data_IF_711539881690
#
_entry.id   IF_711539881690
#
_cell.length_a   1.000
_cell.length_b   1.000
_cell.length_c   1.000
_cell.angle_alpha   90.00
_cell.angle_beta   90.00
_cell.angle_gamma   90.00
#
_symmetry.space_group_name_H-M   'P 1'
#
loop_
_entity.id
_entity.type
_entity.pdbx_description
1 polymer ?
2 non-polymer ?
3 non-polymer ?
4 water ?
#
# COMPACT_ATOMS: atom_id res chain seq x y z
N UNK A 5 -15.90 5.26 5.02
CA UNK A 5 -15.31 4.42 3.92
C UNK A 5 -14.73 3.09 4.39
N UNK A 6 -15.39 2.47 5.36
CA UNK A 6 -14.94 1.18 5.94
C UNK A 6 -15.58 -0.03 5.26
N UNK A 7 -14.76 -0.93 4.71
CA UNK A 7 -15.33 -2.07 4.03
C UNK A 7 -14.57 -2.71 2.90
N UNK A 8 -15.12 -3.80 2.40
CA UNK A 8 -14.56 -4.49 1.28
C UNK A 8 -15.51 -4.35 0.09
N UNK A 9 -16.71 -3.86 0.37
CA UNK A 9 -17.74 -3.77 -0.69
C UNK A 9 -18.31 -2.39 -0.73
N UNK A 10 -18.55 -1.85 -1.94
CA UNK A 10 -19.17 -0.54 -2.09
C UNK A 10 -20.44 -0.80 -2.87
N UNK A 11 -21.58 -0.72 -2.20
CA UNK A 11 -22.84 -0.96 -2.87
C UNK A 11 -23.20 0.40 -3.51
N UNK A 12 -23.39 0.45 -4.83
CA UNK A 12 -23.64 1.78 -5.47
C UNK A 12 -24.73 1.72 -6.54
N UNK A 13 -25.34 2.88 -6.78
CA UNK A 13 -26.18 3.09 -7.96
C UNK A 13 -25.74 4.41 -8.55
N UNK A 14 -25.41 4.42 -9.85
CA UNK A 14 -24.94 5.57 -10.54
C UNK A 14 -25.95 6.13 -11.54
N UNK A 15 -26.00 7.46 -11.64
CA UNK A 15 -27.04 8.14 -12.51
C UNK A 15 -26.41 9.26 -13.34
N UNK A 16 -26.88 9.47 -14.56
CA UNK A 16 -26.65 10.77 -15.17
C UNK A 16 -27.51 11.79 -14.48
N UNK A 17 -26.95 12.99 -14.28
CA UNK A 17 -27.71 14.10 -13.74
C UNK A 17 -28.02 15.16 -14.80
N UNK A 18 -29.30 15.44 -14.93
CA UNK A 18 -29.82 16.30 -15.98
C UNK A 18 -29.86 17.72 -15.45
N UNK A 19 -30.17 17.87 -14.17
CA UNK A 19 -30.26 19.19 -13.57
C UNK A 19 -29.51 19.30 -12.25
N UNK A 20 -28.34 19.95 -12.28
CA UNK A 20 -27.51 20.13 -11.09
C UNK A 20 -28.15 20.99 -10.02
N UNK A 21 -28.98 21.96 -10.42
CA UNK A 21 -29.70 22.81 -9.50
C UNK A 21 -30.66 22.00 -8.62
N UNK A 22 -31.45 21.12 -9.24
CA UNK A 22 -32.41 20.25 -8.53
C UNK A 22 -31.68 19.30 -7.59
N UNK A 23 -30.60 18.70 -8.09
CA UNK A 23 -29.72 17.89 -7.26
C UNK A 23 -29.25 18.67 -6.05
N UNK A 24 -28.79 19.90 -6.27
CA UNK A 24 -28.29 20.69 -5.14
C UNK A 24 -29.39 21.08 -4.16
N UNK A 25 -30.60 21.30 -4.66
CA UNK A 25 -31.76 21.40 -3.77
C UNK A 25 -32.12 20.04 -3.15
N UNK A 26 -32.15 18.97 -3.96
CA UNK A 26 -32.34 17.60 -3.45
C UNK A 26 -31.44 17.42 -2.23
N UNK A 27 -30.18 17.86 -2.36
CA UNK A 27 -29.15 17.71 -1.32
C UNK A 27 -29.46 18.47 -0.06
N UNK A 28 -29.58 19.80 -0.18
CA UNK A 28 -29.91 20.73 0.93
C UNK A 28 -31.12 20.27 1.78
N UNK A 29 -32.24 20.00 1.09
CA UNK A 29 -33.45 19.50 1.75
C UNK A 29 -33.09 18.42 2.74
N UNK A 30 -32.47 17.35 2.21
CA UNK A 30 -32.07 16.17 2.99
C UNK A 30 -30.93 16.45 3.96
N UNK A 31 -30.45 17.69 4.01
CA UNK A 31 -29.48 18.11 5.01
C UNK A 31 -28.09 17.47 4.86
N UNK A 32 -27.70 17.22 3.61
CA UNK A 32 -26.38 16.65 3.28
C UNK A 32 -25.18 17.42 3.85
N UNK A 33 -24.21 16.65 4.35
CA UNK A 33 -22.96 17.14 4.87
C UNK A 33 -21.90 17.11 3.77
N UNK A 34 -21.17 18.21 3.54
CA UNK A 34 -20.10 18.17 2.55
C UNK A 34 -18.92 17.44 3.16
N UNK A 35 -18.36 16.49 2.42
CA UNK A 35 -17.12 15.86 2.80
C UNK A 35 -15.93 16.45 2.06
N UNK A 36 -15.91 16.34 0.73
CA UNK A 36 -14.90 17.06 -0.03
C UNK A 36 -15.64 17.71 -1.18
N UNK A 37 -15.26 18.92 -1.56
CA UNK A 37 -16.02 19.61 -2.62
C UNK A 37 -15.12 20.02 -3.74
N UNK A 38 -15.61 19.82 -4.97
CA UNK A 38 -14.92 20.23 -6.20
C UNK A 38 -13.44 19.88 -6.27
N UNK A 39 -13.15 18.61 -6.03
CA UNK A 39 -11.77 18.14 -6.18
C UNK A 39 -11.53 17.64 -7.56
N UNK A 40 -10.36 17.96 -8.10
CA UNK A 40 -9.90 17.34 -9.30
C UNK A 40 -9.33 16.00 -8.88
N UNK A 41 -9.87 14.90 -9.42
CA UNK A 41 -9.34 13.58 -9.14
C UNK A 41 -8.72 13.01 -10.39
N UNK A 42 -7.47 12.62 -10.27
CA UNK A 42 -6.73 12.00 -11.36
C UNK A 42 -6.48 10.55 -10.97
N UNK A 43 -7.00 9.62 -11.78
CA UNK A 43 -6.86 8.20 -11.47
C UNK A 43 -5.96 7.58 -12.51
N UNK A 44 -4.83 7.02 -12.09
CA UNK A 44 -3.97 6.29 -12.99
C UNK A 44 -4.37 4.82 -12.80
N UNK A 45 -4.82 4.20 -13.87
CA UNK A 45 -5.13 2.78 -13.82
C UNK A 45 -3.90 1.97 -14.23
N UNK A 46 -3.60 0.93 -13.43
CA UNK A 46 -2.45 0.03 -13.68
C UNK A 46 -2.90 -1.39 -14.02
N UNK A 47 -2.14 -2.01 -14.91
CA UNK A 47 -2.37 -3.41 -15.25
C UNK A 47 -1.08 -4.06 -15.73
N UNK A 48 -1.10 -5.39 -15.78
CA UNK A 48 0.07 -6.15 -16.27
C UNK A 48 0.08 -6.12 -17.79
N UNK A 49 1.22 -6.45 -18.41
CA UNK A 49 1.35 -6.19 -19.84
C UNK A 49 0.28 -6.95 -20.64
N UNK A 50 -0.13 -8.10 -20.13
CA UNK A 50 -1.17 -8.91 -20.75
C UNK A 50 -2.58 -8.57 -20.31
N UNK A 51 -2.77 -7.38 -19.69
CA UNK A 51 -4.06 -6.92 -19.14
C UNK A 51 -4.64 -7.97 -18.21
N UNK A 52 -3.75 -8.61 -17.45
CA UNK A 52 -4.11 -9.68 -16.54
C UNK A 52 -5.22 -9.34 -15.57
N UNK A 53 -5.19 -8.12 -15.00
CA UNK A 53 -6.21 -7.74 -14.05
C UNK A 53 -7.58 -7.53 -14.72
N UNK A 54 -7.59 -6.84 -15.85
CA UNK A 54 -8.84 -6.59 -16.57
C UNK A 54 -9.52 -7.90 -16.97
N UNK A 55 -8.71 -8.87 -17.39
CA UNK A 55 -9.20 -10.23 -17.73
C UNK A 55 -9.87 -10.95 -16.54
N UNK A 56 -9.65 -10.44 -15.32
CA UNK A 56 -10.26 -10.90 -14.07
C UNK A 56 -11.33 -9.95 -13.49
N UNK A 57 -11.73 -8.93 -14.23
CA UNK A 57 -12.75 -7.98 -13.76
C UNK A 57 -12.20 -7.17 -12.59
N UNK A 58 -10.86 -6.95 -12.59
CA UNK A 58 -10.20 -6.20 -11.55
C UNK A 58 -9.64 -4.89 -12.12
N UNK A 59 -9.77 -3.80 -11.37
CA UNK A 59 -9.10 -2.53 -11.75
C UNK A 59 -8.22 -2.12 -10.56
N UNK A 60 -7.08 -1.52 -10.82
CA UNK A 60 -6.22 -1.06 -9.71
C UNK A 60 -5.83 0.38 -10.09
N UNK A 61 -6.03 1.28 -9.15
CA UNK A 61 -5.98 2.73 -9.40
C UNK A 61 -5.06 3.36 -8.37
N UNK A 62 -4.21 4.29 -8.81
CA UNK A 62 -3.63 5.25 -7.86
C UNK A 62 -4.36 6.56 -8.06
N UNK A 63 -4.97 7.09 -7.01
CA UNK A 63 -5.84 8.23 -7.14
C UNK A 63 -5.21 9.45 -6.41
N UNK A 64 -5.14 10.58 -7.11
CA UNK A 64 -4.72 11.83 -6.46
C UNK A 64 -5.87 12.83 -6.47
N UNK A 65 -6.24 13.38 -5.31
CA UNK A 65 -7.37 14.30 -5.22
C UNK A 65 -6.87 15.68 -4.76
N UNK A 66 -7.11 16.72 -5.56
CA UNK A 66 -6.62 18.08 -5.24
C UNK A 66 -7.79 19.04 -5.28
N UNK A 67 -7.89 20.00 -4.33
CA UNK A 67 -6.91 20.35 -3.32
C UNK A 67 -6.94 19.59 -1.98
N UNK A 68 -7.82 18.61 -1.82
CA UNK A 68 -7.92 17.90 -0.54
C UNK A 68 -6.62 17.25 -0.10
N UNK A 69 -5.70 17.00 -1.04
CA UNK A 69 -4.43 16.28 -0.79
C UNK A 69 -4.50 14.76 -0.57
N UNK A 70 -5.69 14.18 -0.66
CA UNK A 70 -5.89 12.75 -0.48
C UNK A 70 -5.21 11.92 -1.61
N UNK A 71 -4.50 10.84 -1.24
CA UNK A 71 -3.86 9.94 -2.24
C UNK A 71 -4.21 8.53 -1.80
N UNK A 72 -4.77 7.77 -2.73
CA UNK A 72 -5.33 6.42 -2.46
C UNK A 72 -4.79 5.40 -3.46
N UNK A 73 -4.51 4.20 -2.97
CA UNK A 73 -4.27 3.06 -3.80
C UNK A 73 -5.57 2.25 -3.63
N UNK A 74 -6.20 1.93 -4.77
CA UNK A 74 -7.53 1.30 -4.79
C UNK A 74 -7.45 0.00 -5.59
N UNK A 75 -8.05 -1.07 -5.05
CA UNK A 75 -8.19 -2.29 -5.82
C UNK A 75 -9.70 -2.60 -5.85
N UNK A 76 -10.22 -2.57 -7.07
CA UNK A 76 -11.65 -2.80 -7.35
C UNK A 76 -11.82 -4.16 -8.01
N UNK A 77 -12.83 -4.94 -7.60
CA UNK A 77 -13.15 -6.19 -8.27
C UNK A 77 -12.62 -7.38 -7.49
N UNK A 78 -12.84 -8.61 -7.99
CA UNK A 78 -13.52 -8.91 -9.25
C UNK A 78 -14.99 -8.53 -9.17
N UNK A 79 -15.51 -8.01 -10.26
CA UNK A 79 -16.88 -7.54 -10.30
C UNK A 79 -17.05 -6.12 -9.79
N UNK A 80 -18.30 -5.64 -9.88
CA UNK A 80 -18.60 -4.24 -9.66
C UNK A 80 -19.02 -3.85 -8.22
N UNK A 81 -18.71 -4.67 -7.23
CA UNK A 81 -19.04 -4.31 -5.85
C UNK A 81 -17.84 -4.30 -4.89
N UNK A 82 -16.94 -5.26 -5.10
CA UNK A 82 -15.75 -5.43 -4.30
C UNK A 82 -14.87 -4.19 -4.52
N UNK A 83 -14.49 -3.56 -3.43
CA UNK A 83 -13.63 -2.36 -3.46
C UNK A 83 -12.90 -2.16 -2.14
N UNK A 84 -11.56 -2.05 -2.20
CA UNK A 84 -10.78 -1.71 -1.03
C UNK A 84 -9.74 -0.64 -1.40
N UNK A 85 -9.48 0.27 -0.48
CA UNK A 85 -8.50 1.32 -0.66
C UNK A 85 -7.62 1.54 0.55
N UNK A 86 -6.42 2.05 0.32
CA UNK A 86 -5.50 2.36 1.41
C UNK A 86 -4.99 3.75 1.13
N UNK A 87 -5.02 4.62 2.13
CA UNK A 87 -4.32 5.91 2.00
C UNK A 87 -2.87 5.69 1.85
N UNK A 88 -2.26 6.43 0.95
CA UNK A 88 -0.85 6.31 0.75
C UNK A 88 -0.19 7.68 0.86
N UNK A 89 1.04 7.63 1.34
CA UNK A 89 1.88 8.80 1.56
C UNK A 89 2.39 9.37 0.24
N UNK A 90 2.90 8.50 -0.62
CA UNK A 90 3.75 8.91 -1.72
C UNK A 90 3.33 8.08 -2.90
N UNK A 91 2.60 8.70 -3.82
CA UNK A 91 2.14 8.00 -5.03
C UNK A 91 3.28 7.43 -5.89
N UNK A 92 4.38 8.15 -6.10
CA UNK A 92 5.41 7.66 -6.98
C UNK A 92 6.11 6.42 -6.36
N UNK A 93 6.20 6.37 -5.03
CA UNK A 93 6.86 5.24 -4.33
C UNK A 93 5.99 4.00 -4.56
N UNK A 94 4.70 4.13 -4.25
CA UNK A 94 3.80 2.97 -4.52
C UNK A 94 3.78 2.54 -6.01
N UNK A 95 3.72 3.51 -6.92
CA UNK A 95 3.72 3.21 -8.34
C UNK A 95 5.01 2.41 -8.74
N UNK A 96 6.16 2.81 -8.21
CA UNK A 96 7.39 2.12 -8.50
C UNK A 96 7.38 0.67 -7.95
N UNK A 97 6.96 0.51 -6.71
CA UNK A 97 6.76 -0.82 -6.12
C UNK A 97 5.83 -1.74 -6.93
N UNK A 98 4.71 -1.19 -7.38
CA UNK A 98 3.81 -1.94 -8.24
C UNK A 98 4.41 -2.22 -9.58
N UNK A 99 5.20 -1.28 -10.13
CA UNK A 99 5.97 -1.57 -11.35
C UNK A 99 6.91 -2.77 -11.18
N UNK A 100 7.58 -2.87 -10.02
CA UNK A 100 8.42 -4.01 -9.79
C UNK A 100 7.65 -5.33 -9.88
N UNK A 101 6.42 -5.33 -9.37
CA UNK A 101 5.52 -6.50 -9.45
C UNK A 101 4.91 -6.77 -10.83
N UNK A 102 5.17 -5.86 -11.78
CA UNK A 102 4.76 -6.00 -13.18
C UNK A 102 3.54 -5.20 -13.58
N UNK A 103 3.06 -4.31 -12.72
CA UNK A 103 1.86 -3.43 -13.06
C UNK A 103 2.30 -2.05 -13.49
N UNK A 104 1.78 -1.55 -14.62
CA UNK A 104 2.29 -0.30 -15.20
C UNK A 104 1.09 0.51 -15.68
N UNK A 105 1.25 1.85 -15.81
CA UNK A 105 0.10 2.68 -16.19
C UNK A 105 -0.54 2.22 -17.50
N UNK A 106 -1.87 2.14 -17.51
CA UNK A 106 -2.55 1.64 -18.70
C UNK A 106 -3.35 2.76 -19.36
N UNK A 107 -3.99 3.59 -18.51
CA UNK A 107 -4.71 4.78 -18.95
C UNK A 107 -5.00 5.61 -17.72
N UNK A 108 -5.49 6.82 -17.94
CA UNK A 108 -5.78 7.77 -16.88
C UNK A 108 -7.20 8.28 -17.05
N UNK A 109 -7.96 8.37 -15.96
CA UNK A 109 -9.31 8.95 -15.97
C UNK A 109 -9.27 10.15 -15.06
N UNK A 110 -9.71 11.31 -15.59
CA UNK A 110 -9.81 12.51 -14.75
C UNK A 110 -11.26 12.97 -14.58
N UNK A 111 -11.59 13.52 -13.42
CA UNK A 111 -12.92 14.08 -13.18
C UNK A 111 -12.86 15.12 -12.09
N UNK A 112 -13.94 15.91 -12.00
CA UNK A 112 -14.19 16.77 -10.85
C UNK A 112 -15.16 16.00 -9.96
N UNK A 113 -14.86 15.91 -8.68
CA UNK A 113 -15.77 15.17 -7.77
C UNK A 113 -16.04 15.93 -6.47
N UNK A 114 -17.29 15.87 -6.02
CA UNK A 114 -17.73 16.34 -4.70
C UNK A 114 -18.37 15.15 -4.00
N UNK A 115 -18.11 15.02 -2.69
CA UNK A 115 -18.66 13.89 -1.94
C UNK A 115 -19.45 14.47 -0.76
N UNK A 116 -20.70 14.03 -0.62
CA UNK A 116 -21.58 14.48 0.47
C UNK A 116 -22.04 13.25 1.25
N UNK A 117 -22.43 13.47 2.49
CA UNK A 117 -22.98 12.38 3.32
C UNK A 117 -24.42 12.72 3.72
N UNK A 118 -25.34 11.75 3.64
CA UNK A 118 -26.67 11.86 4.31
C UNK A 118 -26.80 10.59 5.11
N UNK A 119 -26.58 10.71 6.42
CA UNK A 119 -26.57 9.53 7.27
C UNK A 119 -25.54 8.50 6.82
N UNK A 120 -25.97 7.26 6.59
CA UNK A 120 -25.05 6.22 6.17
C UNK A 120 -24.70 6.27 4.69
N UNK A 121 -25.41 7.08 3.92
CA UNK A 121 -25.22 7.13 2.45
C UNK A 121 -24.16 8.13 2.05
N UNK A 122 -23.39 7.80 1.02
CA UNK A 122 -22.53 8.78 0.38
C UNK A 122 -23.19 9.18 -0.93
N UNK A 123 -23.12 10.46 -1.28
CA UNK A 123 -23.61 10.91 -2.57
C UNK A 123 -22.44 11.61 -3.23
N UNK A 124 -22.04 11.10 -4.39
CA UNK A 124 -20.85 11.58 -5.04
C UNK A 124 -21.35 12.26 -6.29
N UNK A 125 -20.90 13.47 -6.56
CA UNK A 125 -21.36 14.25 -7.71
C UNK A 125 -20.13 14.50 -8.57
N UNK A 126 -20.16 14.02 -9.83
CA UNK A 126 -18.98 13.99 -10.67
C UNK A 126 -19.24 14.76 -11.94
N UNK A 127 -18.17 15.37 -12.47
CA UNK A 127 -18.25 15.92 -13.83
C UNK A 127 -17.10 15.38 -14.67
N UNK A 128 -17.39 14.89 -15.88
CA UNK A 128 -16.31 14.42 -16.73
C UNK A 128 -16.41 15.20 -18.06
N UNK A 129 -15.28 15.60 -18.60
CA UNK A 129 -15.31 16.38 -19.84
C UNK A 129 -16.01 15.61 -20.95
N UNK A 130 -16.95 16.25 -21.62
CA UNK A 130 -17.68 15.57 -22.70
C UNK A 130 -18.83 14.76 -22.15
N UNK A 131 -18.51 13.83 -21.27
CA UNK A 131 -19.55 12.90 -20.76
C UNK A 131 -20.62 13.53 -19.91
N UNK A 132 -20.27 14.55 -19.14
CA UNK A 132 -21.26 15.30 -18.39
C UNK A 132 -21.28 15.01 -16.90
N UNK A 133 -22.44 15.26 -16.29
CA UNK A 133 -22.62 15.13 -14.84
C UNK A 133 -23.24 13.81 -14.41
N UNK A 134 -22.76 13.26 -13.30
CA UNK A 134 -23.22 11.97 -12.80
C UNK A 134 -23.32 12.11 -11.25
N UNK A 135 -24.16 11.30 -10.63
CA UNK A 135 -24.25 11.20 -9.16
C UNK A 135 -24.32 9.74 -8.83
N UNK A 136 -23.67 9.31 -7.75
CA UNK A 136 -23.73 7.90 -7.30
C UNK A 136 -24.18 7.91 -5.86
N UNK A 137 -25.19 7.10 -5.52
CA UNK A 137 -25.56 6.85 -4.13
C UNK A 137 -24.82 5.58 -3.73
N UNK A 138 -24.15 5.59 -2.57
CA UNK A 138 -23.39 4.41 -2.15
C UNK A 138 -23.40 4.18 -0.64
N UNK A 139 -23.26 2.92 -0.26
CA UNK A 139 -23.05 2.45 1.14
C UNK A 139 -21.88 1.45 1.13
N UNK A 140 -20.96 1.56 2.12
CA UNK A 140 -19.86 0.59 2.21
C UNK A 140 -20.26 -0.43 3.27
N UNK A 141 -19.78 -1.64 3.08
CA UNK A 141 -19.88 -2.77 4.06
C UNK A 141 -18.70 -3.75 3.98
N UNK A 142 -18.44 -4.43 5.11
CA UNK A 142 -17.45 -5.50 5.16
C UNK A 142 -18.09 -6.89 4.98
N UNK A 143 -19.42 -6.92 5.04
CA UNK A 143 -20.22 -8.13 5.19
C UNK A 143 -21.01 -8.44 3.91
N UNK A 144 -20.52 -9.39 3.12
CA UNK A 144 -21.20 -9.76 1.86
C UNK A 144 -22.61 -10.31 2.09
N UNK A 145 -22.85 -10.80 3.33
CA UNK A 145 -24.19 -11.36 3.70
C UNK A 145 -25.25 -10.27 3.95
N UNK A 146 -24.89 -9.03 3.67
CA UNK A 146 -25.83 -7.91 3.76
C UNK A 146 -25.94 -7.07 2.49
N UNK A 147 -25.23 -7.49 1.44
CA UNK A 147 -25.30 -6.83 0.12
C UNK A 147 -26.70 -6.64 -0.41
N UNK A 148 -27.60 -7.57 -0.08
CA UNK A 148 -28.99 -7.51 -0.55
C UNK A 148 -29.72 -6.40 0.15
N UNK A 149 -29.65 -6.41 1.48
CA UNK A 149 -30.25 -5.40 2.37
C UNK A 149 -29.79 -4.01 1.89
N UNK A 150 -28.48 -3.84 1.70
CA UNK A 150 -27.95 -2.51 1.29
C UNK A 150 -28.34 -2.06 -0.09
N UNK A 151 -28.31 -2.94 -1.09
CA UNK A 151 -28.67 -2.47 -2.43
C UNK A 151 -30.13 -2.06 -2.53
N UNK A 152 -30.99 -2.73 -1.73
CA UNK A 152 -32.39 -2.29 -1.53
C UNK A 152 -32.42 -0.91 -0.87
N UNK A 153 -31.68 -0.76 0.23
CA UNK A 153 -31.69 0.54 0.93
C UNK A 153 -31.21 1.67 0.00
N UNK A 154 -30.22 1.39 -0.86
CA UNK A 154 -29.76 2.38 -1.90
C UNK A 154 -30.82 2.78 -2.86
N UNK A 155 -31.56 1.77 -3.33
CA UNK A 155 -32.69 2.01 -4.19
C UNK A 155 -33.74 2.88 -3.48
N UNK A 156 -34.16 2.50 -2.27
CA UNK A 156 -35.13 3.37 -1.56
C UNK A 156 -34.59 4.80 -1.39
N UNK A 157 -33.31 4.95 -1.03
CA UNK A 157 -32.74 6.31 -0.87
C UNK A 157 -32.74 7.07 -2.18
N UNK A 158 -32.36 6.41 -3.28
CA UNK A 158 -32.28 7.10 -4.56
C UNK A 158 -33.68 7.55 -4.99
N UNK A 159 -34.69 6.72 -4.64
CA UNK A 159 -36.08 7.03 -5.00
C UNK A 159 -36.57 8.29 -4.27
N UNK A 160 -36.41 8.31 -2.95
CA UNK A 160 -36.82 9.49 -2.18
C UNK A 160 -35.94 10.70 -2.49
N UNK A 161 -34.73 10.47 -2.99
CA UNK A 161 -33.83 11.56 -3.35
C UNK A 161 -34.18 12.17 -4.71
N UNK A 162 -34.99 11.44 -5.50
CA UNK A 162 -35.36 11.88 -6.84
C UNK A 162 -34.43 11.51 -8.00
N UNK A 163 -33.58 10.49 -7.80
CA UNK A 163 -32.74 10.00 -8.88
C UNK A 163 -33.42 8.79 -9.45
N UNK A 164 -33.78 8.89 -10.74
CA UNK A 164 -34.78 7.99 -11.35
C UNK A 164 -34.20 6.90 -12.23
N UNK A 165 -34.88 5.77 -12.34
CA UNK A 165 -34.37 4.64 -13.16
C UNK A 165 -33.99 4.99 -14.58
N UNK A 166 -34.77 5.86 -15.24
CA UNK A 166 -34.47 6.22 -16.60
C UNK A 166 -33.11 6.88 -16.73
N UNK A 167 -32.60 7.44 -15.62
CA UNK A 167 -31.29 8.08 -15.65
C UNK A 167 -30.12 7.20 -15.16
N UNK A 168 -30.44 5.95 -14.85
CA UNK A 168 -29.41 5.07 -14.32
C UNK A 168 -28.34 4.79 -15.38
N UNK A 169 -27.07 4.70 -14.91
CA UNK A 169 -25.94 4.36 -15.73
C UNK A 169 -25.19 3.18 -15.07
N UNK A 170 -25.37 1.95 -15.59
CA UNK A 170 -24.77 0.79 -15.02
C UNK A 170 -23.27 0.67 -15.32
N UNK A 171 -22.75 1.49 -16.26
CA UNK A 171 -21.38 1.28 -16.72
C UNK A 171 -20.43 2.04 -15.80
N UNK A 172 -19.23 1.52 -15.62
CA UNK A 172 -18.11 2.22 -14.97
C UNK A 172 -17.59 3.35 -15.85
N UNK A 173 -16.81 4.26 -15.25
CA UNK A 173 -16.20 5.30 -16.07
C UNK A 173 -15.23 4.64 -17.10
N UNK A 174 -14.49 3.58 -16.72
CA UNK A 174 -13.58 2.98 -17.71
C UNK A 174 -14.37 2.39 -18.88
N UNK A 175 -15.51 1.81 -18.55
CA UNK A 175 -16.43 1.28 -19.59
C UNK A 175 -16.99 2.40 -20.48
N UNK A 176 -17.47 3.48 -19.84
CA UNK A 176 -17.93 4.65 -20.65
C UNK A 176 -16.90 5.25 -21.61
N UNK A 177 -15.63 5.20 -21.21
CA UNK A 177 -14.54 5.83 -21.90
C UNK A 177 -13.81 4.91 -22.86
N UNK A 178 -14.21 3.66 -22.83
CA UNK A 178 -13.65 2.62 -23.68
C UNK A 178 -12.28 2.10 -23.32
N UNK A 179 -12.00 2.05 -22.00
CA UNK A 179 -10.76 1.50 -21.47
C UNK A 179 -10.96 0.21 -20.65
N UNK B 4 15.97 9.28 6.44
CA UNK B 4 16.93 8.17 6.71
C UNK B 4 16.68 6.92 5.89
N UNK B 5 15.40 6.68 5.62
CA UNK B 5 15.13 5.55 4.71
C UNK B 5 14.75 6.02 3.31
N UNK B 6 15.63 6.52 2.43
CA UNK B 6 15.34 7.11 1.12
C UNK B 6 16.13 6.37 0.04
N UNK B 7 15.46 5.78 -0.93
CA UNK B 7 16.19 5.06 -2.00
C UNK B 7 15.51 3.85 -2.59
N UNK B 8 15.96 3.43 -3.77
CA UNK B 8 15.52 2.17 -4.31
C UNK B 8 16.55 1.06 -4.19
N UNK B 9 17.73 1.40 -3.67
CA UNK B 9 18.77 0.42 -3.35
C UNK B 9 19.04 0.47 -1.87
N UNK B 10 19.22 -0.72 -1.25
CA UNK B 10 19.68 -0.83 0.15
C UNK B 10 20.92 -1.74 0.17
N UNK B 11 22.07 -1.18 0.54
CA UNK B 11 23.27 -1.94 0.69
C UNK B 11 23.28 -2.39 2.15
N UNK B 12 23.41 -3.66 2.38
CA UNK B 12 23.22 -4.25 3.72
C UNK B 12 24.17 -5.42 3.91
N UNK B 13 24.78 -5.49 5.10
CA UNK B 13 25.57 -6.67 5.53
C UNK B 13 25.02 -7.20 6.85
N UNK B 14 24.81 -8.52 6.90
CA UNK B 14 24.32 -9.17 8.12
C UNK B 14 25.46 -9.94 8.79
N UNK B 15 25.51 -9.86 10.12
CA UNK B 15 26.59 -10.51 10.87
C UNK B 15 25.96 -11.28 12.01
N UNK B 16 26.50 -12.47 12.32
CA UNK B 16 26.24 -13.13 13.61
C UNK B 16 26.94 -12.30 14.66
N UNK B 17 26.25 -12.11 15.79
CA UNK B 17 26.75 -11.34 16.92
C UNK B 17 27.27 -12.29 17.99
N UNK B 18 28.58 -12.30 18.17
CA UNK B 18 29.24 -13.17 19.13
C UNK B 18 29.29 -12.53 20.54
N UNK B 19 29.34 -11.20 20.58
CA UNK B 19 29.55 -10.41 21.79
C UNK B 19 28.61 -9.19 21.80
N UNK B 20 27.40 -9.41 22.26
CA UNK B 20 26.39 -8.36 22.38
C UNK B 20 26.83 -7.17 23.24
N UNK B 21 27.55 -7.46 24.34
CA UNK B 21 28.08 -6.42 25.21
C UNK B 21 28.97 -5.41 24.46
N UNK B 22 29.95 -5.89 23.71
CA UNK B 22 30.82 -5.00 22.91
C UNK B 22 30.01 -4.19 21.92
N UNK B 23 29.09 -4.86 21.23
CA UNK B 23 28.21 -4.10 20.32
C UNK B 23 27.49 -2.94 21.04
N UNK B 24 26.84 -3.24 22.18
CA UNK B 24 26.10 -2.19 22.87
C UNK B 24 27.01 -1.07 23.41
N UNK B 25 28.19 -1.47 23.83
CA UNK B 25 29.18 -0.52 24.36
C UNK B 25 29.64 0.45 23.27
N UNK B 26 29.81 -0.08 22.07
CA UNK B 26 30.18 0.72 20.91
C UNK B 26 29.06 1.59 20.40
N UNK B 27 27.82 1.16 20.57
CA UNK B 27 26.68 1.99 20.21
C UNK B 27 26.63 3.25 21.10
N UNK B 28 27.01 3.09 22.37
CA UNK B 28 27.13 4.28 23.26
C UNK B 28 28.36 5.16 22.92
N UNK B 29 29.51 4.53 22.74
CA UNK B 29 30.74 5.27 22.42
C UNK B 29 30.54 6.14 21.15
N UNK B 30 29.83 5.61 20.17
CA UNK B 30 29.66 6.30 18.89
C UNK B 30 28.39 7.15 18.86
N UNK B 31 27.77 7.28 20.03
CA UNK B 31 26.61 8.16 20.17
C UNK B 31 25.52 7.79 19.16
N UNK B 32 25.26 6.49 19.00
CA UNK B 32 24.16 6.05 18.17
C UNK B 32 22.86 6.59 18.68
N UNK B 33 21.95 6.93 17.79
CA UNK B 33 20.61 7.30 18.19
C UNK B 33 19.61 6.16 17.91
N UNK B 34 18.79 5.84 18.92
CA UNK B 34 17.78 4.79 18.79
C UNK B 34 16.64 5.28 17.96
N UNK B 35 16.36 4.60 16.86
CA UNK B 35 15.15 4.85 16.09
C UNK B 35 13.96 4.02 16.61
N UNK B 36 14.20 2.74 16.91
CA UNK B 36 13.23 1.86 17.56
C UNK B 36 14.02 0.98 18.52
N UNK B 37 13.41 0.65 19.66
CA UNK B 37 14.07 -0.18 20.68
C UNK B 37 13.26 -1.38 21.03
N UNK B 38 13.89 -2.55 20.97
CA UNK B 38 13.29 -3.80 21.33
C UNK B 38 11.86 -3.97 20.85
N UNK B 39 11.63 -3.72 19.56
CA UNK B 39 10.35 -3.92 18.96
C UNK B 39 10.14 -5.38 18.58
N UNK B 40 8.95 -5.89 18.80
CA UNK B 40 8.60 -7.14 18.15
C UNK B 40 8.21 -6.82 16.69
N UNK B 41 8.85 -7.51 15.74
CA UNK B 41 8.65 -7.32 14.29
C UNK B 41 8.06 -8.59 13.73
N UNK B 42 6.84 -8.52 13.20
CA UNK B 42 6.23 -9.65 12.58
C UNK B 42 6.12 -9.34 11.11
N UNK B 43 6.76 -10.17 10.31
CA UNK B 43 6.82 -10.05 8.83
C UNK B 43 6.01 -11.16 8.23
N UNK B 44 5.00 -10.78 7.43
CA UNK B 44 4.21 -11.70 6.70
C UNK B 44 4.73 -11.63 5.27
N UNK B 45 5.32 -12.73 4.81
CA UNK B 45 5.79 -12.82 3.42
C UNK B 45 4.70 -13.25 2.48
N UNK B 46 4.55 -12.55 1.34
CA UNK B 46 3.47 -12.85 0.40
C UNK B 46 4.02 -13.31 -0.98
N UNK B 47 3.34 -14.27 -1.60
CA UNK B 47 3.72 -14.68 -2.97
C UNK B 47 2.43 -15.24 -3.68
N UNK B 48 2.50 -15.37 -5.01
CA UNK B 48 1.46 -15.93 -5.85
C UNK B 48 1.49 -17.45 -5.60
N UNK B 49 0.48 -18.11 -5.98
CA UNK B 49 0.27 -19.58 -5.86
C UNK B 49 1.50 -20.39 -6.32
N UNK B 50 2.04 -19.90 -7.52
CA UNK B 50 3.17 -20.54 -8.13
C UNK B 50 4.54 -19.94 -7.81
N UNK B 51 4.61 -19.13 -6.74
CA UNK B 51 5.88 -18.49 -6.37
C UNK B 51 6.53 -17.62 -7.45
N UNK B 52 5.67 -16.94 -8.21
CA UNK B 52 6.09 -16.02 -9.24
C UNK B 52 7.12 -14.99 -8.78
N UNK B 53 6.97 -14.46 -7.56
CA UNK B 53 7.93 -13.46 -7.04
C UNK B 53 9.28 -14.13 -6.69
N UNK B 54 9.25 -15.22 -5.94
CA UNK B 54 10.54 -15.87 -5.63
C UNK B 54 11.31 -16.24 -6.87
N UNK B 55 10.60 -16.66 -7.91
CA UNK B 55 11.24 -17.01 -9.17
C UNK B 55 11.94 -15.84 -9.81
N UNK B 56 11.56 -14.64 -9.39
CA UNK B 56 12.22 -13.40 -9.83
C UNK B 56 13.22 -12.83 -8.82
N UNK B 57 13.53 -13.60 -7.77
CA UNK B 57 14.26 -13.14 -6.62
C UNK B 57 13.66 -11.84 -6.09
N UNK B 58 12.32 -11.83 -6.02
CA UNK B 58 11.55 -10.81 -5.25
C UNK B 58 10.93 -11.40 -3.98
N UNK B 59 11.03 -10.64 -2.88
CA UNK B 59 10.29 -10.95 -1.66
C UNK B 59 9.34 -9.76 -1.41
N UNK B 60 8.18 -10.06 -0.89
CA UNK B 60 7.22 -9.00 -0.56
C UNK B 60 6.73 -9.25 0.83
N UNK B 61 6.83 -8.20 1.65
CA UNK B 61 6.61 -8.33 3.09
C UNK B 61 5.65 -7.27 3.61
N UNK B 62 4.73 -7.68 4.49
CA UNK B 62 3.99 -6.72 5.26
C UNK B 62 4.53 -6.84 6.66
N UNK B 63 5.06 -5.74 7.16
CA UNK B 63 5.75 -5.73 8.47
C UNK B 63 4.97 -4.88 9.45
N UNK B 64 4.82 -5.41 10.66
CA UNK B 64 4.26 -4.67 11.77
C UNK B 64 5.31 -4.62 12.88
N UNK B 65 5.56 -3.46 13.47
CA UNK B 65 6.54 -3.37 14.56
C UNK B 65 5.85 -2.75 15.77
N UNK B 66 5.93 -3.44 16.90
CA UNK B 66 5.34 -3.00 18.16
C UNK B 66 6.38 -2.92 19.25
N UNK B 67 6.33 -1.86 20.08
CA UNK B 67 5.25 -0.87 20.21
C UNK B 67 5.40 0.46 19.42
N UNK B 68 6.34 0.52 18.46
CA UNK B 68 6.55 1.72 17.70
C UNK B 68 5.29 2.06 16.86
N UNK B 69 4.47 1.06 16.53
CA UNK B 69 3.34 1.25 15.60
C UNK B 69 3.66 1.44 14.12
N UNK B 70 4.92 1.25 13.73
CA UNK B 70 5.33 1.34 12.30
C UNK B 70 4.73 0.14 11.58
N UNK B 71 4.15 0.38 10.39
CA UNK B 71 3.70 -0.70 9.55
C UNK B 71 4.19 -0.35 8.17
N UNK B 72 4.67 -1.37 7.47
CA UNK B 72 5.42 -1.21 6.23
C UNK B 72 5.01 -2.28 5.22
N UNK B 73 4.95 -1.88 3.97
CA UNK B 73 4.85 -2.80 2.81
C UNK B 73 6.21 -2.69 2.11
N UNK B 74 6.92 -3.82 1.92
CA UNK B 74 8.31 -3.82 1.53
C UNK B 74 8.35 -4.75 0.29
N UNK B 75 8.98 -4.29 -0.79
CA UNK B 75 9.23 -5.13 -1.95
C UNK B 75 10.76 -5.16 -2.14
N UNK B 76 11.37 -6.32 -1.93
CA UNK B 76 12.83 -6.49 -2.07
C UNK B 76 13.05 -7.17 -3.39
N UNK B 77 14.03 -6.72 -4.17
CA UNK B 77 14.33 -7.34 -5.46
C UNK B 77 13.76 -6.52 -6.59
N UNK B 78 13.88 -7.02 -7.86
CA UNK B 78 14.44 -8.35 -8.17
C UNK B 78 15.97 -8.38 -7.97
N UNK B 79 16.44 -9.40 -7.24
CA UNK B 79 17.87 -9.60 -7.03
C UNK B 79 18.50 -8.59 -6.05
N UNK B 80 19.81 -8.64 -6.01
CA UNK B 80 20.55 -8.03 -4.96
C UNK B 80 20.46 -6.50 -4.96
N UNK B 81 20.44 -5.97 -3.70
CA UNK B 81 20.48 -4.55 -3.44
C UNK B 81 19.27 -3.72 -3.86
N UNK B 82 18.20 -4.22 -4.32
CA UNK B 82 17.01 -3.47 -4.69
C UNK B 82 16.03 -3.64 -3.54
N UNK B 83 15.54 -2.55 -3.11
CA UNK B 83 14.57 -2.55 -2.04
C UNK B 83 13.80 -1.26 -2.03
N UNK B 84 12.47 -1.34 -1.96
CA UNK B 84 11.64 -0.15 -1.75
C UNK B 84 10.61 -0.47 -0.67
N UNK B 85 10.28 0.52 0.14
CA UNK B 85 9.19 0.35 1.09
C UNK B 85 8.29 1.56 1.21
N UNK B 86 7.04 1.29 1.59
CA UNK B 86 6.03 2.32 1.87
C UNK B 86 5.44 2.17 3.27
N UNK B 87 5.32 3.26 4.05
CA UNK B 87 4.49 3.16 5.28
C UNK B 87 3.06 2.88 4.87
N UNK B 88 2.35 2.07 5.63
CA UNK B 88 0.94 1.77 5.45
C UNK B 88 0.21 1.93 6.79
N UNK B 89 -1.09 2.19 6.74
CA UNK B 89 -1.84 2.40 7.99
C UNK B 89 -2.31 1.09 8.60
N UNK B 90 -2.60 0.12 7.75
CA UNK B 90 -3.32 -1.09 8.18
C UNK B 90 -2.83 -2.26 7.38
N UNK B 91 -2.11 -3.17 8.05
CA UNK B 91 -1.64 -4.37 7.44
C UNK B 91 -2.71 -5.27 6.85
N UNK B 92 -3.80 -5.50 7.58
CA UNK B 92 -4.79 -6.44 7.08
C UNK B 92 -5.47 -5.87 5.85
N UNK B 93 -5.54 -4.52 5.77
CA UNK B 93 -6.20 -3.88 4.60
C UNK B 93 -5.37 -4.12 3.37
N UNK B 94 -4.09 -3.77 3.46
CA UNK B 94 -3.21 -3.98 2.30
C UNK B 94 -3.07 -5.48 1.99
N UNK B 95 -3.04 -6.32 3.03
CA UNK B 95 -2.97 -7.75 2.81
C UNK B 95 -4.17 -8.27 1.96
N UNK B 96 -5.36 -7.72 2.22
CA UNK B 96 -6.58 -8.13 1.50
C UNK B 96 -6.54 -7.58 0.07
N UNK B 97 -5.97 -6.40 -0.09
CA UNK B 97 -5.79 -5.85 -1.43
C UNK B 97 -4.82 -6.71 -2.26
N UNK B 98 -3.71 -7.11 -1.64
CA UNK B 98 -2.80 -7.95 -2.33
C UNK B 98 -3.33 -9.35 -2.62
N UNK B 99 -4.18 -9.87 -1.74
CA UNK B 99 -4.85 -11.16 -1.95
C UNK B 99 -5.71 -11.12 -3.19
N UNK B 100 -6.44 -10.03 -3.36
CA UNK B 100 -7.21 -9.83 -4.59
C UNK B 100 -6.38 -9.92 -5.85
N UNK B 101 -5.15 -9.36 -5.82
CA UNK B 101 -4.22 -9.49 -6.92
C UNK B 101 -3.50 -10.85 -7.01
N UNK B 102 -3.77 -11.76 -6.09
CA UNK B 102 -3.21 -13.11 -6.22
C UNK B 102 -2.03 -13.41 -5.29
N UNK B 103 -1.72 -12.50 -4.37
CA UNK B 103 -0.59 -12.69 -3.43
C UNK B 103 -1.11 -13.04 -2.05
N UNK B 104 -0.61 -14.16 -1.49
CA UNK B 104 -1.15 -14.73 -0.27
C UNK B 104 0.02 -15.05 0.65
N UNK B 105 -0.23 -15.07 1.98
CA UNK B 105 0.77 -15.41 3.01
C UNK B 105 1.46 -16.73 2.73
N UNK B 106 2.78 -16.71 2.62
CA UNK B 106 3.57 -17.88 2.29
C UNK B 106 4.20 -18.43 3.58
N UNK B 107 4.63 -17.51 4.42
CA UNK B 107 5.14 -17.79 5.77
C UNK B 107 5.34 -16.45 6.56
N UNK B 108 5.60 -16.55 7.86
CA UNK B 108 5.79 -15.41 8.72
C UNK B 108 7.13 -15.58 9.43
N UNK B 109 7.83 -14.46 9.58
CA UNK B 109 9.06 -14.42 10.35
C UNK B 109 8.84 -13.42 11.44
N UNK B 110 9.20 -13.81 12.67
CA UNK B 110 9.11 -12.94 13.84
C UNK B 110 10.53 -12.74 14.45
N UNK B 111 10.78 -11.54 14.97
CA UNK B 111 12.06 -11.24 15.61
C UNK B 111 11.89 -10.08 16.59
N UNK B 112 12.89 -9.91 17.45
CA UNK B 112 13.00 -8.66 18.21
C UNK B 112 14.09 -7.87 17.50
N UNK B 113 13.82 -6.59 17.32
CA UNK B 113 14.80 -5.75 16.65
C UNK B 113 14.86 -4.38 17.25
N UNK B 114 16.09 -3.86 17.42
CA UNK B 114 16.35 -2.45 17.71
C UNK B 114 17.02 -1.87 16.48
N UNK B 115 16.69 -0.61 16.17
CA UNK B 115 17.31 0.08 15.03
C UNK B 115 17.95 1.37 15.53
N UNK B 116 19.24 1.54 15.21
CA UNK B 116 20.03 2.73 15.59
C UNK B 116 20.55 3.44 14.34
N UNK B 117 20.74 4.75 14.43
CA UNK B 117 21.43 5.49 13.35
C UNK B 117 22.78 5.97 13.90
N UNK B 118 23.83 5.88 13.09
CA UNK B 118 25.12 6.53 13.34
C UNK B 118 25.52 7.19 12.00
N UNK B 119 25.38 8.51 11.96
CA UNK B 119 25.65 9.26 10.73
C UNK B 119 24.75 8.71 9.65
N UNK B 120 25.36 8.29 8.54
CA UNK B 120 24.56 7.82 7.37
C UNK B 120 24.12 6.34 7.46
N UNK B 121 24.65 5.64 8.43
CA UNK B 121 24.49 4.18 8.53
C UNK B 121 23.33 3.86 9.43
N UNK B 122 22.64 2.78 9.09
CA UNK B 122 21.71 2.18 10.05
C UNK B 122 22.33 0.91 10.59
N UNK B 123 22.10 0.64 11.88
CA UNK B 123 22.53 -0.62 12.47
C UNK B 123 21.34 -1.18 13.21
N UNK B 124 21.05 -2.44 12.90
CA UNK B 124 19.95 -3.18 13.48
C UNK B 124 20.56 -4.24 14.41
N UNK B 125 19.92 -4.52 15.57
CA UNK B 125 20.36 -5.56 16.47
C UNK B 125 19.14 -6.44 16.65
N UNK B 126 19.27 -7.65 16.17
CA UNK B 126 18.14 -8.57 15.98
C UNK B 126 18.27 -9.80 16.88
N UNK B 127 17.15 -10.32 17.38
CA UNK B 127 17.21 -11.66 17.99
C UNK B 127 16.09 -12.50 17.44
N UNK B 128 16.42 -13.71 16.98
CA UNK B 128 15.42 -14.63 16.43
C UNK B 128 15.46 -15.88 17.29
N UNK B 129 14.31 -16.21 17.88
CA UNK B 129 14.24 -17.38 18.76
C UNK B 129 14.81 -18.60 18.05
N UNK B 130 15.71 -19.32 18.73
CA UNK B 130 16.19 -20.57 18.15
C UNK B 130 17.36 -20.41 17.19
N UNK B 131 17.48 -19.23 16.58
CA UNK B 131 18.52 -18.93 15.59
C UNK B 131 19.66 -18.16 16.24
N UNK B 132 19.36 -17.11 17.00
CA UNK B 132 20.43 -16.38 17.65
C UNK B 132 20.39 -14.88 17.46
N UNK B 133 21.51 -14.23 17.71
CA UNK B 133 21.70 -12.77 17.64
C UNK B 133 22.45 -12.36 16.36
N UNK B 134 21.87 -11.35 15.68
CA UNK B 134 22.45 -10.84 14.47
C UNK B 134 22.49 -9.34 14.53
N UNK B 135 23.29 -8.73 13.65
CA UNK B 135 23.24 -7.28 13.47
C UNK B 135 23.37 -6.99 11.97
N UNK B 136 22.60 -6.00 11.48
CA UNK B 136 22.72 -5.62 10.06
C UNK B 136 23.23 -4.18 10.01
N UNK B 137 24.09 -3.91 9.06
CA UNK B 137 24.59 -2.57 8.84
C UNK B 137 24.15 -2.20 7.42
N UNK B 138 23.50 -1.06 7.24
CA UNK B 138 22.88 -0.79 5.93
C UNK B 138 22.86 0.67 5.61
N UNK B 139 22.77 0.99 4.32
CA UNK B 139 22.64 2.35 3.88
C UNK B 139 21.74 2.27 2.66
N UNK B 140 20.75 3.17 2.54
CA UNK B 140 19.88 3.16 1.35
C UNK B 140 20.34 4.28 0.44
N UNK B 141 20.26 4.05 -0.87
CA UNK B 141 20.65 5.09 -1.83
C UNK B 141 19.79 4.98 -3.10
N UNK B 142 19.73 6.05 -3.89
CA UNK B 142 19.13 5.97 -5.23
C UNK B 142 20.15 5.79 -6.34
N UNK B 143 21.42 5.84 -5.98
CA UNK B 143 22.53 5.92 -6.89
C UNK B 143 23.25 4.57 -7.08
N UNK B 144 23.06 3.92 -8.23
CA UNK B 144 23.77 2.63 -8.42
C UNK B 144 25.31 2.76 -8.54
N UNK B 145 25.82 3.97 -8.80
CA UNK B 145 27.25 4.09 -9.11
C UNK B 145 28.14 4.03 -7.88
N UNK B 146 27.58 4.01 -6.69
CA UNK B 146 28.44 4.00 -5.47
C UNK B 146 28.20 2.78 -4.59
N UNK B 147 27.48 1.79 -5.10
CA UNK B 147 27.06 0.63 -4.30
C UNK B 147 28.27 -0.14 -3.78
N UNK B 148 29.33 -0.25 -4.57
CA UNK B 148 30.51 -1.02 -4.11
C UNK B 148 31.21 -0.31 -2.95
N UNK B 149 31.37 0.99 -3.14
CA UNK B 149 31.95 1.88 -2.08
C UNK B 149 31.12 1.82 -0.80
N UNK B 150 29.81 1.88 -0.95
CA UNK B 150 28.92 1.92 0.20
C UNK B 150 29.01 0.60 0.97
N UNK B 151 29.12 -0.52 0.24
CA UNK B 151 29.19 -1.84 0.90
C UNK B 151 30.51 -1.99 1.65
N UNK B 152 31.60 -1.48 1.08
CA UNK B 152 32.90 -1.50 1.72
C UNK B 152 32.86 -0.62 2.97
N UNK B 153 32.21 0.52 2.90
CA UNK B 153 32.05 1.41 4.10
C UNK B 153 31.27 0.72 5.22
N UNK B 154 30.27 -0.05 4.82
CA UNK B 154 29.50 -0.81 5.81
C UNK B 154 30.35 -1.85 6.53
N UNK B 155 31.21 -2.55 5.79
CA UNK B 155 32.09 -3.55 6.39
C UNK B 155 33.06 -2.93 7.38
N UNK B 156 33.64 -1.79 7.01
CA UNK B 156 34.52 -1.00 7.94
C UNK B 156 33.79 -0.60 9.19
N UNK B 157 32.63 0.01 8.98
CA UNK B 157 31.80 0.45 10.09
C UNK B 157 31.47 -0.72 11.01
N UNK B 158 31.01 -1.84 10.46
CA UNK B 158 30.68 -3.00 11.29
C UNK B 158 31.88 -3.45 12.16
N UNK B 159 33.09 -3.41 11.61
CA UNK B 159 34.29 -3.92 12.30
C UNK B 159 34.46 -3.12 13.61
N UNK B 160 34.01 -1.88 13.52
CA UNK B 160 34.08 -0.89 14.58
C UNK B 160 33.20 -1.26 15.79
N UNK B 161 32.27 -2.19 15.59
CA UNK B 161 31.37 -2.68 16.65
C UNK B 161 31.73 -4.08 17.13
N UNK B 162 32.87 -4.60 16.67
CA UNK B 162 33.31 -5.96 16.96
C UNK B 162 32.76 -7.03 16.02
N UNK B 163 32.17 -6.58 14.90
CA UNK B 163 31.58 -7.49 13.91
C UNK B 163 32.62 -7.76 12.83
N UNK B 164 33.16 -8.96 12.87
CA UNK B 164 34.34 -9.27 12.10
C UNK B 164 33.95 -9.86 10.75
N UNK B 165 34.83 -9.63 9.79
CA UNK B 165 34.66 -10.17 8.47
C UNK B 165 34.11 -11.60 8.47
N UNK B 166 34.60 -12.45 9.39
CA UNK B 166 34.24 -13.88 9.42
C UNK B 166 32.91 -14.18 10.09
N UNK B 167 32.22 -13.17 10.60
CA UNK B 167 30.90 -13.46 11.19
C UNK B 167 29.77 -13.06 10.25
N UNK B 168 30.15 -12.62 9.05
CA UNK B 168 29.19 -12.19 8.03
C UNK B 168 28.31 -13.40 7.66
N UNK B 169 27.03 -13.12 7.50
CA UNK B 169 26.05 -14.14 7.14
C UNK B 169 25.39 -13.76 5.81
N UNK B 170 25.75 -14.44 4.69
CA UNK B 170 25.13 -14.12 3.41
C UNK B 170 23.71 -14.58 3.24
N UNK B 171 23.22 -15.52 4.05
CA UNK B 171 21.84 -16.09 3.92
C UNK B 171 20.91 -15.09 4.59
N UNK B 172 19.75 -14.87 3.95
CA UNK B 172 18.64 -14.13 4.51
C UNK B 172 17.95 -14.88 5.63
N UNK B 173 17.14 -14.17 6.44
CA UNK B 173 16.39 -14.88 7.47
C UNK B 173 15.43 -15.89 6.87
N UNK B 174 14.81 -15.53 5.72
CA UNK B 174 13.96 -16.47 5.07
C UNK B 174 14.72 -17.78 4.76
N UNK B 175 15.95 -17.70 4.27
CA UNK B 175 16.76 -18.87 3.95
C UNK B 175 17.16 -19.64 5.21
N UNK B 176 17.55 -18.90 6.24
CA UNK B 176 18.00 -19.52 7.52
C UNK B 176 16.90 -20.28 8.21
N UNK B 177 15.64 -19.91 7.95
CA UNK B 177 14.47 -20.51 8.54
C UNK B 177 13.83 -21.58 7.68
N UNK B 178 14.47 -21.90 6.57
CA UNK B 178 14.03 -22.92 5.62
C UNK B 178 12.88 -22.54 4.69
N UNK B 179 12.61 -21.26 4.56
CA UNK B 179 11.57 -20.77 3.67
C UNK B 179 12.13 -20.25 2.33
X LIG C 1 -16.54 3.71 -11.36
X LIG C 1 -17.35 3.73 -10.11
X LIG C 1 -17.36 4.20 -12.50
X LIG C 1 -15.92 2.35 -11.50
X LIG C 1 -15.15 5.83 -9.82
X LIG C 1 -14.11 6.83 -10.26
X LIG C 1 -16.45 6.41 -9.43
X LIG C 1 -15.35 4.80 -11.08
X LIG C 1 -15.09 4.92 -7.21
X LIG C 1 -14.69 6.25 -6.60
X LIG C 1 -16.55 4.57 -7.29
X LIG C 1 -14.47 4.89 -8.67
X LIG C 1 -14.28 3.76 -6.52
X LIG C 1 -13.27 4.15 -5.61
X LIG C 1 -13.66 3.76 -4.18
X LIG C 1 -12.69 4.24 -3.27
X LIG C 1 -14.89 4.18 -3.68
X LIG C 1 -14.71 4.19 -2.18
X LIG C 1 -15.17 2.92 -1.71
X LIG C 1 -13.31 4.49 -2.01
X LIG C 1 -12.93 5.84 -1.45
X LIG C 1 -13.27 7.06 -1.92
X LIG C 1 -12.75 8.03 -1.13
X LIG C 1 -12.08 7.40 -0.13
X LIG C 1 -11.36 7.86 0.96
X LIG C 1 -11.25 9.18 1.15
X LIG C 1 -10.79 6.96 1.80
X LIG C 1 -10.91 5.65 1.58
X LIG C 1 -11.61 5.18 0.54
X LIG C 1 -12.20 6.04 -0.33
X LIG D 1 -18.03 5.06 -8.63
X LIG E 1 16.62 -10.26 5.40
X LIG E 1 17.41 -9.01 5.24
X LIG E 1 17.36 -11.42 6.06
X LIG E 1 15.86 -10.65 4.14
X LIG E 1 15.14 -8.59 7.29
X LIG E 1 14.09 -8.92 8.21
X LIG E 1 16.47 -8.09 7.72
X LIG E 1 15.35 -9.89 6.38
X LIG E 1 15.07 -5.98 6.19
X LIG E 1 14.58 -5.25 7.43
X LIG E 1 16.49 -5.92 5.82
X LIG E 1 14.52 -7.46 6.25
X LIG E 1 14.27 -5.41 4.90
X LIG E 1 13.39 -4.30 5.09
X LIG E 1 13.85 -3.16 4.19
X LIG E 1 12.96 -2.04 4.32
X LIG E 1 15.22 -2.72 4.78
X LIG E 1 15.08 -1.21 4.89
X LIG E 1 15.98 -0.56 3.98
X LIG E 1 13.65 -0.84 4.64
X LIG E 1 13.02 -0.16 5.80
X LIG E 1 13.11 -0.59 7.07
X LIG E 1 12.45 0.27 7.88
X LIG E 1 11.93 1.25 7.10
X LIG E 1 11.17 2.37 7.39
X LIG E 1 10.82 2.65 8.69
X LIG E 1 10.81 3.18 6.37
X LIG E 1 11.15 2.91 5.09
X LIG E 1 11.89 1.83 4.79
X LIG E 1 12.30 0.98 5.78
X LIG F 1 17.97 -7.34 6.47
#
# INVERSE_FOLDING_TARGET
MSEHFVGKYEVELKFRVMDLTTLHEQLVAQKATAFTLNNHEKDIYLDANGQDLAKQQISMVLREMNPSGIRLWIVKGPGAERCEASNIEDVSKVQSMLATLGYHPAFTIEKQRSIYFVGKFHITVDHLTGLGDFAEIAIMTDDATELDKLKAECRDFANTFGLQVDQQEPRSYRQLLGF
MSEHFVGKYEVELKFRVMDLTTLHEQLVAQKATAFTLNNHEKDIYLDANGQDLAKQQISMVLREMNPSGIRLWIVKGPGAERCEASNIEDVSKVQSMLATLGYHPAFTIEKQRSIYFVGKFHITVDHLTGLGDFAEIAIMTDDATELDKLKAECRDFANTFGLQVDQQEPRSYRQLLGF
3AT PG O1G O2G O3G PB O1B O2B O3B PA O1A O2A O3A O5' C5' C4' O4' C3' C2' O2' C1' N9 C8 N7 C5 C6 N6 N1 C2 N3 C4
MN MN
3AT PG O1G O2G O3G PB O1B O2B O3B PA O1A O2A O3A O5' C5' C4' O4' C3' C2' O2' C1' N9 C8 N7 C5 C6 N6 N1 C2 N3 C4
MN MN
#
